data_IF_102512856532
#
_entry.id   IF_102512856532
#
_cell.length_a   1.000
_cell.length_b   1.000
_cell.length_c   1.000
_cell.angle_alpha   90.00
_cell.angle_beta   90.00
_cell.angle_gamma   90.00
#
_symmetry.space_group_name_H-M   'P 1'
#
loop_
_entity.id
_entity.type
_entity.pdbx_description
1 polymer ?
#
# COMPACT_ATOMS: atom_id res chain seq x y z
N UNK A 1 6.80 3.76 -4.74
CA UNK A 1 6.07 3.12 -4.59
C UNK A 1 5.42 2.14 -3.15
N UNK A 2 6.07 2.37 -2.01
CA UNK A 2 5.61 2.24 -1.10
C UNK A 2 4.54 3.34 -0.38
N UNK A 3 5.15 4.81 -1.05
CA UNK A 3 4.27 6.01 -0.36
C UNK A 3 3.01 5.85 -1.21
N UNK A 4 3.39 5.55 -2.71
CA UNK A 4 1.80 5.45 -3.59
C UNK A 4 0.98 4.33 -2.97
N UNK A 5 1.34 3.41 -2.35
CA UNK A 5 0.20 1.94 -1.72
C UNK A 5 -0.28 2.61 -0.09
N UNK A 6 0.15 3.65 0.24
CA UNK A 6 -0.49 4.51 1.47
C UNK A 6 -1.45 5.13 0.87
N UNK A 7 -1.20 5.98 -0.34
CA UNK A 7 -2.10 6.88 -0.63
C UNK A 7 -3.18 6.86 -1.27
N UNK A 8 -3.20 5.18 -1.67
CA UNK A 8 -4.17 4.29 -2.38
C UNK A 8 -4.97 3.58 -1.19
N UNK A 9 -4.67 3.73 -0.08
CA UNK A 9 -5.01 2.97 1.06
C UNK A 9 -6.88 2.97 1.27
N UNK A 10 -7.10 4.15 1.30
CA UNK A 10 -8.77 4.39 0.94
C UNK A 10 -9.04 4.04 0.04
N UNK A 11 -8.67 3.87 -1.28
CA UNK A 11 -9.44 3.52 -2.47
C UNK A 11 -9.31 2.35 -2.17
N UNK A 12 -8.07 1.46 -1.98
CA UNK A 12 -8.02 -0.34 -1.56
C UNK A 12 -9.08 -0.63 -0.56
N UNK A 13 -9.04 0.03 0.64
CA UNK A 13 -10.08 -0.25 1.42
C UNK A 13 -11.60 -0.31 0.80
N UNK A 14 -12.19 0.78 0.39
CA UNK A 14 -13.32 0.81 -0.55
C UNK A 14 -13.65 -0.34 -1.41
N UNK A 15 -12.60 -1.15 -1.98
CA UNK A 15 -12.98 -1.32 -3.35
C UNK A 15 -13.29 -2.55 -2.25
N UNK A 16 -12.55 -3.34 -0.97
CA UNK A 16 -12.42 -4.60 -0.11
C UNK A 16 -13.87 -4.52 0.47
N UNK A 17 -14.69 -3.61 1.50
CA UNK A 17 -15.70 -3.05 1.46
C UNK A 17 -16.72 -3.43 1.11
N UNK A 18 -16.56 -3.10 -0.31
CA UNK A 18 -17.67 -3.29 -1.43
C UNK A 18 -17.64 -4.57 -2.59
N UNK A 19 -16.38 -5.38 -2.31
CA UNK A 19 -16.28 -5.95 -2.76
C UNK A 19 -17.57 -7.24 -3.62
N UNK A 20 -18.65 -7.73 -2.28
CA UNK A 20 -19.19 -8.46 -2.59
C UNK A 20 -20.12 -7.86 -3.22
N UNK A 21 -20.85 -6.35 -3.30
CA UNK A 21 -21.61 -5.73 -4.36
C UNK A 21 -20.91 -6.06 -5.77
N UNK A 22 -19.63 -6.21 -6.00
CA UNK A 22 -19.26 -6.11 -7.28
C UNK A 22 -19.37 -7.54 -8.29
N UNK A 23 -19.80 -7.29 -9.45
CA UNK A 23 -20.05 -8.19 -10.34
C UNK A 23 -19.39 -9.23 -10.39
N UNK A 24 -18.76 -10.07 -9.41
CA UNK A 24 -17.39 -11.06 -9.52
C UNK A 24 -18.26 -12.20 -9.29
N UNK A 25 -17.40 -13.33 -9.82
CA UNK A 25 -17.76 -15.15 -9.68
C UNK A 25 -16.97 -15.12 -7.77
N UNK A 26 -17.98 -15.77 -7.58
CA UNK A 26 -17.54 -16.42 -5.72
C UNK A 26 -15.92 -16.92 -6.12
N UNK A 27 -15.43 -17.16 -7.13
CA UNK A 27 -13.68 -17.90 -7.08
C UNK A 27 -13.10 -16.49 -6.84
N UNK A 28 -13.48 -15.72 -7.71
CA UNK A 28 -12.83 -14.39 -7.57
C UNK A 28 -12.71 -13.55 -6.53
N UNK A 29 -14.20 -13.11 -5.74
CA UNK A 29 -14.33 -13.05 -4.88
C UNK A 29 -13.15 -13.73 -3.70
N UNK A 30 -13.09 -14.48 -3.37
CA UNK A 30 -12.33 -15.85 -2.49
C UNK A 30 -11.24 -15.34 -2.59
N UNK A 31 -10.86 -15.32 -4.11
CA UNK A 31 -9.33 -15.06 -4.50
C UNK A 31 -8.67 -13.68 -3.82
N UNK A 32 -9.62 -12.44 -4.01
CA UNK A 32 -9.39 -11.14 -4.13
C UNK A 32 -9.69 -11.00 -2.15
N UNK A 33 -10.32 -11.60 -1.37
CA UNK A 33 -10.59 -11.48 0.16
C UNK A 33 -9.16 -11.95 0.44
N UNK A 34 -8.88 -13.15 -0.48
CA UNK A 34 -7.34 -13.16 0.59
C UNK A 34 -6.08 -12.36 0.57
N UNK A 35 -6.13 -11.46 -0.37
CA UNK A 35 -5.11 -10.11 -0.54
C UNK A 35 -5.74 -8.82 0.71
N UNK A 36 -6.88 -9.04 1.25
CA UNK A 36 -7.35 -7.93 1.80
C UNK A 36 -6.10 -7.51 3.25
N UNK A 37 -5.69 -6.71 3.07
CA UNK A 37 -4.79 -6.11 4.05
C UNK A 37 -5.23 -5.52 5.56
N UNK A 38 -5.22 -6.15 6.28
CA UNK A 38 -5.26 -5.81 7.85
C UNK A 38 -4.75 -4.28 8.67
N UNK A 39 -5.46 -3.76 9.48
CA UNK A 39 -5.13 -2.52 9.86
C UNK A 39 -3.69 -2.48 10.10
N UNK A 40 -3.33 -3.70 10.48
CA UNK A 40 -2.12 -3.88 11.94
C UNK A 40 -0.87 -4.32 10.22
N UNK A 41 -1.03 -4.64 8.90
CA UNK A 41 -0.63 -4.52 8.07
C UNK A 41 0.07 -3.30 7.38
N UNK A 42 -1.25 -2.22 7.40
CA UNK A 42 -0.94 -0.75 7.19
C UNK A 42 -0.39 -0.29 7.75
N UNK A 43 -0.54 -0.12 9.34
CA UNK A 43 0.13 0.24 10.41
C UNK A 43 1.62 -0.17 10.25
N UNK A 44 1.98 -1.30 9.96
CA UNK A 44 3.54 -1.80 9.58
C UNK A 44 4.17 -1.38 8.28
N UNK A 45 3.11 -0.82 7.32
CA UNK A 45 3.93 -0.51 6.18
C UNK A 45 4.26 1.01 6.33
N UNK A 46 3.30 2.05 6.94
CA UNK A 46 3.88 3.37 7.12
C UNK A 46 4.78 3.32 8.48
N UNK A 47 5.01 2.65 9.14
CA UNK A 47 5.80 2.80 9.86
C UNK A 47 7.37 2.10 9.04
N UNK A 48 7.34 1.39 8.64
CA UNK A 48 8.65 0.95 7.53
C UNK A 48 8.75 2.66 7.00
N UNK A 49 7.73 3.00 6.00
CA UNK A 49 8.06 4.24 5.18
C UNK A 49 8.48 5.40 6.08
N UNK A 50 7.89 5.61 7.46
CA UNK A 50 9.06 6.70 8.58
C UNK A 50 10.66 6.36 8.86
N UNK A 51 10.93 4.87 8.86
CA UNK A 51 12.15 4.97 8.89
C UNK A 51 12.87 4.52 7.75
N UNK A 52 12.06 4.20 6.42
CA UNK A 52 13.31 4.55 5.28
C UNK A 52 13.48 6.15 4.65
N UNK A 53 12.15 6.62 5.14
CA UNK A 53 12.17 8.24 4.37
C UNK A 53 13.32 8.69 4.80
N UNK A 54 14.23 8.86 6.11
CA UNK A 54 15.73 8.93 6.38
C UNK A 54 16.63 8.75 5.37
N UNK A 55 16.60 7.56 5.48
CA UNK A 55 17.46 6.75 4.13
C UNK A 55 17.30 7.31 3.06
N UNK A 56 16.43 7.72 2.58
CA UNK A 56 16.22 7.80 1.02
C UNK A 56 16.69 9.19 1.07
N UNK A 57 16.24 10.45 1.91
CA UNK A 57 17.03 11.65 1.80
C UNK A 57 18.30 11.75 2.08
N UNK A 58 19.22 10.72 2.72
CA UNK A 58 20.34 11.50 3.35
C UNK A 58 20.78 10.22 1.94
N UNK A 59 20.44 9.25 1.29
CA UNK A 59 21.41 8.89 -0.24
C UNK A 59 21.09 10.01 -0.87
N UNK A 60 19.68 10.73 -1.46
CA UNK A 60 19.50 11.50 -2.65
C UNK A 60 21.13 12.36 -2.09
N UNK A 61 20.79 13.00 -1.01
CA UNK A 61 21.98 14.42 -0.29
C UNK A 61 23.26 13.85 -0.94
N UNK A 62 23.82 12.96 -0.53
CA UNK A 62 25.16 12.01 -0.60
C UNK A 62 25.41 11.57 -2.10
N UNK A 63 24.58 10.98 -2.81
CA UNK A 63 24.66 10.41 -4.00
C UNK A 63 24.26 11.24 -5.48
N UNK A 64 24.09 12.30 -5.06
CA UNK A 64 23.14 13.06 -6.41
C UNK A 64 22.25 12.23 -7.17
N UNK A 65 21.68 11.35 -6.40
CA UNK A 65 20.71 10.11 -7.46
C UNK A 65 19.28 10.58 -6.57
N UNK A 66 18.49 10.98 -7.69
CA UNK A 66 16.91 11.46 -7.28
C UNK A 66 16.00 9.82 -7.55
N UNK A 67 15.65 9.76 -6.32
CA UNK A 67 14.81 8.42 -6.72
C UNK A 67 13.06 8.58 -7.00
N UNK A 68 12.26 8.34 -8.00
CA UNK A 68 11.25 8.81 -9.16
C UNK A 68 10.55 8.51 -7.36
N UNK A 69 9.56 9.57 -7.45
CA UNK A 69 8.16 9.53 -6.33
C UNK A 69 7.09 8.92 -6.59
#
# INVERSE_FOLDING_TARGET
MLEAFVIFRPIIDSLFKNIRKMNLSKKQTNSLLKLEISNTCWDVVEQLLKVLEPFRNAIEHISGTQYPT
#
